data_IF_657120407496
#
_entry.id   IF_657120407496
#
_cell.length_a   1.000
_cell.length_b   1.000
_cell.length_c   1.000
_cell.angle_alpha   90.00
_cell.angle_beta   90.00
_cell.angle_gamma   90.00
#
_symmetry.space_group_name_H-M   'P 1'
#
loop_
_entity.id
_entity.type
_entity.pdbx_description
1 polymer ?
#
# COMPACT_ATOMS: atom_id res chain seq x y z
N UNK A 1 -65.96 24.05 -43.64
CA UNK A 1 -65.39 24.18 -42.01
C UNK A 1 -64.86 25.98 -41.77
N UNK A 2 -65.34 26.64 -41.23
CA UNK A 2 -64.99 28.33 -40.77
C UNK A 2 -63.66 28.32 -40.79
N UNK A 3 -63.20 29.04 -41.39
CA UNK A 3 -61.76 29.19 -41.22
C UNK A 3 -61.15 29.53 -39.44
N UNK A 4 -61.99 30.72 -39.11
CA UNK A 4 -61.36 30.20 -37.05
C UNK A 4 -61.22 29.22 -37.18
N UNK A 5 -61.54 27.69 -37.10
CA UNK A 5 -61.79 26.91 -36.74
C UNK A 5 -60.20 26.10 -36.53
N UNK A 6 -59.67 26.98 -37.93
CA UNK A 6 -58.16 25.98 -38.38
C UNK A 6 -57.35 27.05 -37.83
N UNK A 7 -57.53 28.41 -37.04
CA UNK A 7 -56.63 28.84 -36.84
C UNK A 7 -56.86 29.18 -35.29
N UNK A 8 -57.80 28.29 -34.84
CA UNK A 8 -57.45 28.01 -33.40
C UNK A 8 -56.82 26.86 -33.51
N UNK A 9 -57.40 25.69 -34.05
CA UNK A 9 -56.70 24.46 -34.28
C UNK A 9 -54.69 24.57 -34.01
N UNK A 10 -54.36 25.18 -35.11
CA UNK A 10 -52.77 25.51 -35.49
C UNK A 10 -52.62 26.29 -33.77
N UNK A 11 -53.16 27.47 -33.35
CA UNK A 11 -52.81 28.42 -32.46
C UNK A 11 -52.59 27.48 -31.44
N UNK A 12 -53.28 25.88 -31.11
CA UNK A 12 -53.19 25.18 -29.91
C UNK A 12 -52.09 23.86 -30.11
N UNK A 13 -52.08 23.49 -31.37
CA UNK A 13 -51.06 22.58 -31.94
C UNK A 13 -49.71 23.22 -31.32
N UNK A 14 -49.20 24.10 -32.11
CA UNK A 14 -48.46 24.82 -31.36
C UNK A 14 -47.63 25.42 -29.79
N UNK A 15 -49.35 25.85 -29.22
CA UNK A 15 -49.00 25.66 -27.86
C UNK A 15 -48.55 24.35 -27.09
N UNK A 16 -49.04 23.46 -27.59
CA UNK A 16 -48.79 22.51 -27.21
C UNK A 16 -47.11 21.50 -27.92
N UNK A 17 -46.82 21.56 -29.17
CA UNK A 17 -45.61 21.84 -29.15
C UNK A 17 -44.40 22.72 -28.53
N UNK A 18 -44.72 23.97 -27.90
CA UNK A 18 -43.64 24.39 -27.07
C UNK A 18 -43.73 23.95 -26.03
N UNK A 19 -44.87 23.55 -25.56
CA UNK A 19 -44.96 23.32 -24.04
C UNK A 19 -44.41 21.91 -23.82
N UNK A 20 -44.59 20.74 -24.89
CA UNK A 20 -43.73 19.50 -24.80
C UNK A 20 -42.12 19.76 -25.37
N UNK A 21 -41.78 20.53 -25.83
CA UNK A 21 -40.33 21.29 -26.06
C UNK A 21 -39.68 21.87 -24.81
N UNK A 22 -40.84 22.38 -23.82
CA UNK A 22 -40.41 23.24 -22.78
C UNK A 22 -39.56 21.83 -21.78
N UNK A 23 -40.79 20.95 -21.53
CA UNK A 23 -41.15 19.56 -20.72
C UNK A 23 -39.73 18.52 -21.11
N UNK A 24 -39.31 18.56 -22.36
CA UNK A 24 -38.36 17.74 -22.81
C UNK A 24 -37.37 18.24 -22.17
N UNK A 25 -36.96 19.75 -22.42
CA UNK A 25 -35.37 20.30 -21.56
C UNK A 25 -35.75 20.45 -20.73
N UNK A 26 -37.01 20.43 -19.98
CA UNK A 26 -36.80 20.46 -18.12
C UNK A 26 -36.83 18.70 -17.71
N UNK A 27 -37.02 18.11 -18.50
CA UNK A 27 -36.48 16.79 -18.51
C UNK A 27 -35.13 16.13 -18.31
N UNK A 28 -34.62 16.94 -19.52
CA UNK A 28 -33.04 16.25 -19.76
C UNK A 28 -32.52 17.41 -19.16
N UNK A 29 -32.81 18.57 -18.33
CA UNK A 29 -31.79 19.10 -16.98
C UNK A 29 -31.75 18.89 -15.96
N UNK A 30 -33.03 17.76 -15.92
CA UNK A 30 -33.13 17.07 -14.43
C UNK A 30 -32.17 16.06 -14.50
N UNK A 31 -32.36 15.37 -15.59
CA UNK A 31 -31.44 13.95 -15.83
C UNK A 31 -30.01 14.51 -15.73
N UNK A 32 -29.47 15.48 -16.43
CA UNK A 32 -28.11 15.85 -16.48
C UNK A 32 -27.64 16.04 -14.67
N UNK A 33 -28.81 16.83 -14.08
CA UNK A 33 -28.49 17.44 -12.54
C UNK A 33 -28.16 16.13 -11.91
N UNK A 34 -29.31 14.76 -11.39
CA UNK A 34 -29.23 14.14 -11.46
C UNK A 34 -28.00 13.39 -11.05
N UNK A 35 -27.67 12.79 -12.50
CA UNK A 35 -26.67 12.52 -12.73
C UNK A 35 -24.84 12.84 -12.21
N UNK A 36 -25.10 14.33 -12.05
CA UNK A 36 -24.08 15.19 -11.65
C UNK A 36 -23.91 14.97 -9.67
N UNK A 37 -25.40 14.64 -9.48
CA UNK A 37 -25.70 14.64 -8.28
C UNK A 37 -25.50 12.63 -7.25
N UNK A 38 -25.68 12.04 -8.53
CA UNK A 38 -25.01 10.29 -8.54
C UNK A 38 -23.44 10.34 -8.40
N UNK A 39 -22.77 11.10 -9.17
CA UNK A 39 -21.56 10.94 -9.71
C UNK A 39 -20.81 11.89 -8.30
N UNK A 40 -21.56 13.04 -7.84
CA UNK A 40 -20.64 13.65 -6.64
C UNK A 40 -20.81 12.56 -5.05
N UNK A 41 -21.99 12.28 -5.78
CA UNK A 41 -22.49 11.37 -4.00
C UNK A 41 -21.39 10.18 -4.23
N UNK A 42 -20.80 9.24 -5.18
CA UNK A 42 -20.30 8.08 -5.42
C UNK A 42 -18.52 8.69 -5.27
N UNK A 43 -17.98 10.23 -5.73
CA UNK A 43 -17.12 10.61 -5.00
C UNK A 43 -16.99 10.78 -3.54
N UNK A 44 -17.92 11.20 -2.76
CA UNK A 44 -18.12 11.66 -1.67
C UNK A 44 -17.54 9.83 -1.14
N UNK A 45 -18.25 8.84 -1.53
CA UNK A 45 -18.17 7.59 -0.91
C UNK A 45 -16.76 7.07 -1.10
N UNK A 46 -16.00 7.59 -2.20
CA UNK A 46 -15.28 7.03 -2.90
C UNK A 46 -14.09 7.92 -1.33
N UNK A 47 -13.82 8.75 -1.15
CA UNK A 47 -13.63 9.82 -0.30
C UNK A 47 -13.07 9.19 1.43
N UNK A 48 -14.71 8.52 1.58
CA UNK A 48 -14.96 8.22 2.92
C UNK A 48 -14.43 6.96 2.41
N UNK A 49 -14.20 5.97 1.51
CA UNK A 49 -13.68 4.86 2.08
C UNK A 49 -12.27 4.87 2.29
N UNK A 50 -11.62 5.77 1.27
CA UNK A 50 -9.81 6.34 1.63
C UNK A 50 -10.04 6.85 2.64
N UNK A 51 -10.58 7.91 3.64
CA UNK A 51 -10.46 7.72 5.12
C UNK A 51 -10.57 6.61 5.73
N UNK A 52 -11.79 5.74 5.46
CA UNK A 52 -11.80 4.48 6.44
C UNK A 52 -10.31 3.88 6.44
N UNK A 53 -9.84 3.41 5.35
CA UNK A 53 -8.65 2.76 5.18
C UNK A 53 -7.34 2.82 5.66
N UNK A 54 -7.37 4.69 5.40
CA UNK A 54 -6.08 5.56 6.33
C UNK A 54 -6.56 4.80 7.75
N UNK A 55 -7.70 5.51 8.45
CA UNK A 55 -7.94 5.05 9.59
C UNK A 55 -7.38 3.50 10.16
N UNK A 56 -7.76 2.73 9.37
CA UNK A 56 -7.47 0.99 9.75
C UNK A 56 -6.14 0.90 9.51
N UNK A 57 -5.51 1.39 8.83
CA UNK A 57 -3.93 1.56 8.51
C UNK A 57 -3.59 1.72 9.38
N UNK A 58 -3.54 3.42 10.15
CA UNK A 58 -3.09 3.58 11.52
C UNK A 58 -3.57 3.04 12.90
N UNK A 59 -4.59 2.13 12.88
CA UNK A 59 -5.08 1.58 13.54
C UNK A 59 -4.22 0.14 13.99
N UNK A 60 -3.89 -0.26 12.47
CA UNK A 60 -3.05 -1.64 12.36
C UNK A 60 -1.64 -1.77 12.93
N UNK A 61 -1.12 0.12 12.83
CA UNK A 61 0.08 0.62 12.98
C UNK A 61 0.22 0.24 14.52
N UNK A 62 -0.71 0.36 15.58
CA UNK A 62 0.08 0.49 16.60
C UNK A 62 0.33 -1.25 17.43
N UNK A 63 -0.10 -1.63 16.47
CA UNK A 63 0.64 -2.93 16.44
C UNK A 63 1.96 -3.51 16.29
N UNK A 64 2.77 -3.20 17.22
CA UNK A 64 4.15 -3.29 15.97
C UNK A 64 4.55 -5.12 15.80
N UNK A 65 4.45 -5.60 15.04
CA UNK A 65 4.92 -6.80 14.55
C UNK A 65 6.63 -7.09 14.44
N UNK A 66 7.04 -8.06 14.54
CA UNK A 66 8.57 -8.34 13.66
C UNK A 66 8.25 -8.85 12.33
N UNK A 67 9.28 -8.16 11.66
CA UNK A 67 8.97 -8.77 9.91
C UNK A 67 9.36 -9.86 10.13
N UNK A 68 10.52 -10.65 10.78
CA UNK A 68 11.30 -11.75 10.30
C UNK A 68 10.63 -12.81 11.86
N UNK A 69 10.97 -14.06 11.41
CA UNK A 69 11.15 -15.34 12.42
C UNK A 69 12.45 -14.93 13.43
N UNK A 70 12.78 -15.09 14.66
CA UNK A 70 13.81 -14.86 15.43
C UNK A 70 13.74 -14.96 16.73
N UNK A 71 14.51 -14.48 17.44
CA UNK A 71 14.76 -14.28 18.73
C UNK A 71 14.93 -12.69 18.76
N UNK A 72 14.22 -12.27 20.16
CA UNK A 72 14.50 -10.56 20.68
C UNK A 72 15.69 -10.54 21.21
N UNK A 73 16.31 -10.14 20.61
CA UNK A 73 18.05 -9.79 21.43
C UNK A 73 17.88 -8.37 22.22
N UNK A 74 17.26 -7.48 21.92
CA UNK A 74 17.70 -6.04 22.86
C UNK A 74 15.58 -5.83 23.09
N UNK A 75 14.85 -5.31 23.63
CA UNK A 75 14.35 -4.01 23.99
C UNK A 75 14.41 -2.83 24.53
N UNK A 76 13.95 -2.07 23.33
CA UNK A 76 14.49 -0.25 23.29
C UNK A 76 13.48 0.54 24.48
N UNK A 77 12.41 -0.48 24.63
CA UNK A 77 11.33 0.40 24.97
C UNK A 77 10.87 -0.04 26.51
N UNK A 78 10.45 0.55 27.51
CA UNK A 78 9.68 0.32 28.75
C UNK A 78 8.05 -0.03 28.63
N UNK A 79 7.17 -0.21 29.37
CA UNK A 79 6.12 -0.05 29.13
C UNK A 79 5.45 1.40 29.95
N UNK A 80 4.80 2.11 29.13
CA UNK A 80 4.39 3.45 29.56
C UNK A 80 5.05 4.35 29.14
N UNK A 81 6.16 3.94 28.27
CA UNK A 81 6.83 5.06 27.55
C UNK A 81 6.50 5.42 26.32
N UNK A 82 6.57 6.52 25.69
CA UNK A 82 6.30 7.05 24.48
C UNK A 82 6.66 6.57 23.54
N UNK A 83 6.60 5.94 22.60
CA UNK A 83 7.28 5.13 21.39
C UNK A 83 6.69 6.47 20.12
N UNK A 84 8.44 6.63 19.67
CA UNK A 84 8.23 8.37 18.40
C UNK A 84 8.28 7.16 17.05
N UNK A 85 7.54 7.88 16.18
CA UNK A 85 7.74 7.15 15.20
C UNK A 85 9.14 6.98 14.28
N UNK A 86 9.24 5.93 13.62
CA UNK A 86 10.73 5.78 13.50
C UNK A 86 11.69 5.25 14.42
N UNK A 87 11.46 5.27 15.77
CA UNK A 87 12.43 5.08 16.98
C UNK A 87 12.29 2.88 17.01
N UNK A 88 13.25 2.80 17.69
CA UNK A 88 14.14 1.38 17.57
C UNK A 88 13.22 0.99 18.79
N UNK A 89 12.25 -0.34 18.46
CA UNK A 89 11.29 -0.61 19.51
C UNK A 89 11.80 -2.12 20.13
N UNK A 90 12.63 -3.32 19.56
CA UNK A 90 13.11 -4.45 19.66
C UNK A 90 14.55 -4.75 18.43
N UNK A 91 15.10 -4.97 18.82
CA UNK A 91 16.28 -6.31 17.82
C UNK A 91 15.75 -7.49 17.76
N UNK A 92 15.15 -8.39 16.29
CA UNK A 92 15.04 -9.57 16.48
C UNK A 92 16.12 -9.63 15.75
N UNK A 93 16.87 -11.02 16.00
CA UNK A 93 17.24 -11.36 14.96
C UNK A 93 17.18 -13.00 15.00
N UNK A 94 16.93 -13.76 13.01
CA UNK A 94 17.29 -15.07 12.98
C UNK A 94 18.45 -15.77 13.27
N UNK A 95 18.28 -16.95 14.52
CA UNK A 95 19.11 -17.87 14.98
C UNK A 95 19.51 -19.02 14.30
N UNK A 96 18.56 -19.43 13.00
CA UNK A 96 18.42 -20.36 12.24
C UNK A 96 19.38 -20.51 11.43
N UNK A 97 20.19 -19.50 10.84
CA UNK A 97 21.04 -19.28 9.79
C UNK A 97 22.48 -18.69 10.22
N UNK A 98 23.23 -18.66 10.74
CA UNK A 98 24.35 -18.09 11.14
C UNK A 98 25.35 -17.98 10.24
N UNK A 99 26.10 -16.83 9.95
CA UNK A 99 26.83 -16.08 8.84
C UNK A 99 27.65 -15.83 9.58
N UNK A 100 29.38 -16.48 9.32
CA UNK A 100 30.35 -16.45 9.85
C UNK A 100 31.36 -15.43 8.93
N UNK A 101 31.46 -14.33 9.08
CA UNK A 101 33.08 -13.91 8.83
C UNK A 101 33.84 -13.82 9.26
N UNK A 102 34.79 -14.57 8.63
CA UNK A 102 36.30 -14.86 8.49
C UNK A 102 37.18 -13.89 7.93
N UNK A 103 37.86 -13.18 8.17
CA UNK A 103 39.39 -12.38 7.85
C UNK A 103 39.98 -13.11 7.47
N UNK A 104 41.02 -13.43 6.04
CA UNK A 104 41.66 -14.39 5.48
C UNK A 104 43.12 -13.21 4.93
N UNK A 105 44.36 -13.67 4.87
CA UNK A 105 45.27 -12.75 4.74
C UNK A 105 45.07 -12.43 3.06
N UNK A 106 45.33 -11.71 2.31
CA UNK A 106 45.39 -11.31 1.00
C UNK A 106 46.67 -11.90 0.06
N UNK A 107 47.01 -13.02 0.45
CA UNK A 107 47.83 -13.98 -0.24
C UNK A 107 47.21 -15.43 -0.41
N UNK A 108 46.35 -15.78 0.86
CA UNK A 108 45.68 -16.84 0.82
C UNK A 108 43.95 -16.97 0.39
N UNK A 109 43.95 -15.39 0.19
CA UNK A 109 42.16 -15.41 -0.63
C UNK A 109 42.10 -15.97 -2.13
N UNK A 110 43.35 -16.08 -2.83
CA UNK A 110 43.39 -16.73 -4.05
C UNK A 110 43.03 -18.53 -3.39
N UNK A 111 43.49 -19.00 -2.81
CA UNK A 111 42.59 -20.50 -2.24
C UNK A 111 41.80 -20.53 -1.75
N UNK A 112 40.51 -19.54 -1.76
CA UNK A 112 39.29 -19.66 -0.92
C UNK A 112 38.51 -19.75 -2.41
N UNK A 113 37.60 -20.53 -2.51
CA UNK A 113 36.26 -20.49 -3.53
C UNK A 113 35.11 -20.58 -2.66
N UNK A 114 34.08 -19.85 -3.55
CA UNK A 114 32.84 -20.16 -3.66
C UNK A 114 32.16 -21.78 -3.45
N UNK A 115 31.35 -21.67 -2.94
CA UNK A 115 30.89 -23.65 -2.76
C UNK A 115 32.26 -24.78 -1.72
N UNK A 116 33.13 -23.70 -1.48
CA UNK A 116 34.32 -24.67 -0.69
C UNK A 116 33.80 -24.86 1.11
N UNK A 117 33.67 -26.41 0.98
CA UNK A 117 33.22 -26.89 2.52
C UNK A 117 34.31 -26.48 3.56
N UNK A 118 33.79 -26.11 4.95
CA UNK A 118 34.51 -25.66 6.10
C UNK A 118 33.84 -25.95 6.92
N UNK A 119 35.11 -26.57 8.52
CA UNK A 119 34.78 -26.55 9.73
C UNK A 119 35.28 -25.50 10.26
N UNK A 120 33.62 -25.12 10.95
CA UNK A 120 34.28 -23.86 11.95
C UNK A 120 33.84 -24.53 13.54
N UNK A 121 34.89 -24.30 14.21
CA UNK A 121 34.87 -24.31 15.76
C UNK A 121 34.49 -23.21 15.86
N UNK A 122 33.25 -23.00 17.05
CA UNK A 122 32.30 -22.04 17.65
C UNK A 122 32.57 -22.79 19.47
N UNK A 123 33.70 -22.23 19.78
CA UNK A 123 34.00 -22.01 21.14
C UNK A 123 33.89 -23.70 21.91
N UNK A 124 34.28 -24.96 20.94
CA UNK A 124 34.40 -26.55 21.23
C UNK A 124 33.61 -27.53 20.76
N UNK A 125 32.00 -26.33 19.69
CA UNK A 125 31.18 -26.93 18.78
C UNK A 125 31.73 -26.82 17.42
N UNK A 126 32.31 -28.02 16.58
CA UNK A 126 32.43 -27.89 15.53
C UNK A 126 30.78 -28.09 14.67
N UNK A 127 30.86 -27.16 13.65
CA UNK A 127 29.95 -27.03 12.84
C UNK A 127 31.12 -26.71 11.43
N UNK A 128 29.82 -27.18 10.47
CA UNK A 128 30.56 -27.80 8.84
C UNK A 128 29.51 -26.59 8.21
N UNK A 129 29.99 -25.68 7.01
CA UNK A 129 29.27 -24.83 6.26
C UNK A 129 30.11 -24.85 4.77
N UNK A 130 29.35 -24.09 4.00
CA UNK A 130 30.05 -23.74 2.84
C UNK A 130 30.53 -22.34 2.32
N UNK A 131 31.36 -22.07 1.58
CA UNK A 131 31.80 -20.18 1.48
C UNK A 131 30.46 -19.76 0.66
N UNK A 132 29.72 -19.24 1.31
CA UNK A 132 28.60 -18.38 0.26
C UNK A 132 29.07 -17.40 -0.75
N UNK A 133 30.10 -16.34 -0.08
CA UNK A 133 30.64 -15.34 -0.66
C UNK A 133 32.27 -15.15 -0.61
N UNK A 134 33.04 -14.68 -1.41
CA UNK A 134 34.39 -14.13 -1.29
C UNK A 134 33.71 -12.70 -1.36
N UNK A 135 34.62 -11.73 -0.55
CA UNK A 135 34.10 -10.43 -1.07
C UNK A 135 35.53 -9.91 -1.40
N UNK A 136 35.61 -9.03 -2.56
CA UNK A 136 36.73 -9.12 -3.36
C UNK A 136 37.50 -7.52 -2.75
N UNK A 137 37.03 -7.01 -1.71
CA UNK A 137 37.18 -5.71 -1.35
C UNK A 137 38.22 -6.40 -0.02
N UNK A 138 39.78 -5.59 0.43
CA UNK A 138 40.36 -5.80 1.65
C UNK A 138 39.83 -4.95 2.90
N UNK A 139 38.95 -5.30 3.81
CA UNK A 139 39.22 -4.53 4.60
C UNK A 139 40.55 -3.90 5.39
N UNK A 140 40.36 -2.46 5.86
CA UNK A 140 41.75 -1.92 5.78
C UNK A 140 41.84 -1.68 7.59
#
# INVERSE_FOLDING_TARGET
VPRSQVDEARSAESQARMSLEAKQSELDAAVRSNALSVDTAARQVNVAKDALRAAEDAISRLVVRSPIRGKVLELGVVPGATASQGGNVAQVADTGSLVVKAKVPSTDVRLVTVGQPVSINLGGKRATGTVRNVAPKAEA
#
